data_IF_141270280066
#
_entry.id   IF_141270280066
#
_cell.length_a   1.000
_cell.length_b   1.000
_cell.length_c   1.000
_cell.angle_alpha   90.00
_cell.angle_beta   90.00
_cell.angle_gamma   90.00
#
_symmetry.space_group_name_H-M   'P 1'
#
loop_
_entity.id
_entity.type
_entity.pdbx_description
1 polymer ?
#
# COMPACT_ATOMS: atom_id res chain seq x y z
N UNK A 1 -3.08 13.17 -24.35
CA UNK A 1 -1.44 12.57 -23.06
C UNK A 1 -1.69 11.48 -22.16
N UNK A 2 -0.77 10.93 -22.19
CA UNK A 2 -1.23 9.64 -21.55
C UNK A 2 -1.66 9.52 -19.79
N UNK A 3 -0.97 10.95 -19.45
CA UNK A 3 -1.46 11.19 -17.77
C UNK A 3 -2.99 11.37 -18.04
N UNK A 4 -3.91 11.59 -18.98
CA UNK A 4 -5.04 12.06 -19.03
C UNK A 4 -6.28 10.32 -18.76
N UNK A 5 -5.36 9.90 -19.50
CA UNK A 5 -5.60 8.47 -19.87
C UNK A 5 -5.72 7.58 -18.01
N UNK A 6 -4.74 7.78 -17.37
CA UNK A 6 -4.80 7.51 -16.15
C UNK A 6 -5.61 7.74 -15.06
N UNK A 7 -5.26 9.27 -15.17
CA UNK A 7 -6.60 10.10 -14.11
C UNK A 7 -7.07 9.30 -13.26
N UNK A 8 -8.04 8.68 -14.05
CA UNK A 8 -9.37 7.98 -13.54
C UNK A 8 -8.56 7.02 -12.36
N UNK A 9 -7.93 6.20 -13.21
CA UNK A 9 -7.84 5.04 -12.14
C UNK A 9 -6.64 5.30 -11.14
N UNK A 10 -5.67 6.39 -11.44
CA UNK A 10 -5.16 7.18 -10.23
C UNK A 10 -5.29 7.64 -8.92
N UNK A 11 -6.88 8.14 -9.56
CA UNK A 11 -7.83 8.63 -8.90
C UNK A 11 -8.64 7.61 -7.76
N UNK A 12 -8.81 6.66 -8.42
CA UNK A 12 -9.52 5.54 -6.91
C UNK A 12 -8.15 5.03 -6.70
N UNK A 13 -6.89 5.22 -7.44
CA UNK A 13 -5.54 4.19 -6.40
C UNK A 13 -5.70 5.11 -4.77
N UNK A 14 -5.51 6.28 -5.04
CA UNK A 14 -5.44 7.63 -4.41
C UNK A 14 -6.38 7.53 -3.05
N UNK A 15 -7.71 7.55 -3.39
CA UNK A 15 -8.94 7.24 -3.15
C UNK A 15 -9.09 6.08 -1.76
N UNK A 16 -8.91 4.75 -2.15
CA UNK A 16 -8.52 3.52 -1.49
C UNK A 16 -7.21 4.13 -0.65
N UNK A 17 -6.34 4.24 -1.24
CA UNK A 17 -5.11 4.49 -0.27
C UNK A 17 -5.41 5.61 0.61
N UNK A 18 -6.38 6.52 0.60
CA UNK A 18 -6.54 7.23 1.76
C UNK A 18 -7.42 6.35 2.67
N UNK A 19 -8.52 5.33 1.98
CA UNK A 19 -9.23 4.73 3.26
C UNK A 19 -8.71 3.76 4.18
N UNK A 20 -7.24 3.81 3.67
CA UNK A 20 -6.55 3.03 4.35
C UNK A 20 -6.07 3.94 5.32
N UNK A 21 -5.89 5.08 5.89
CA UNK A 21 -5.96 5.74 7.18
C UNK A 21 -6.82 5.92 8.13
N UNK A 22 -8.40 5.40 7.87
CA UNK A 22 -9.30 4.75 8.68
C UNK A 22 -8.66 3.50 9.85
N UNK A 23 -7.79 2.95 9.23
CA UNK A 23 -7.52 1.55 10.17
C UNK A 23 -6.43 2.40 11.57
N UNK A 24 -5.80 3.39 11.20
CA UNK A 24 -4.77 4.00 12.55
C UNK A 24 -5.63 4.99 13.26
N UNK A 25 -6.53 5.63 12.40
CA UNK A 25 -7.57 6.23 13.13
C UNK A 25 -8.64 5.67 14.19
N UNK A 26 -9.21 4.30 13.58
CA UNK A 26 -9.78 3.49 14.48
C UNK A 26 -9.09 2.97 15.65
N UNK A 27 -7.61 2.90 15.33
CA UNK A 27 -7.08 2.56 16.67
C UNK A 27 -6.53 3.64 17.75
N UNK A 28 -6.25 4.69 17.02
CA UNK A 28 -6.15 5.83 17.70
C UNK A 28 -7.24 6.14 18.67
N UNK A 29 -8.59 6.08 17.72
CA UNK A 29 -9.88 6.32 19.08
C UNK A 29 -10.00 5.32 20.24
N UNK A 30 -9.55 3.74 19.08
CA UNK A 30 -9.48 2.74 20.31
C UNK A 30 -8.92 2.76 22.03
N UNK A 31 -7.43 2.71 21.71
CA UNK A 31 -6.98 2.89 22.36
C UNK A 31 -6.58 4.50 23.15
N UNK A 32 -7.26 5.57 23.03
CA UNK A 32 -7.26 6.90 23.02
C UNK A 32 -5.68 7.31 22.97
N UNK A 33 -5.24 6.91 22.25
CA UNK A 33 -3.56 7.34 22.46
C UNK A 33 -2.75 8.90 21.84
N UNK A 34 -4.11 10.00 22.25
CA UNK A 34 -4.27 11.25 21.66
C UNK A 34 -3.20 11.78 20.35
N UNK A 35 -3.70 10.77 19.18
CA UNK A 35 -3.44 11.05 18.10
C UNK A 35 -4.57 10.83 16.63
N UNK A 36 -5.81 11.22 17.54
CA UNK A 36 -7.13 10.62 16.38
C UNK A 36 -7.39 11.79 15.44
N UNK A 37 -7.22 13.05 15.88
CA UNK A 37 -7.18 14.62 14.92
C UNK A 37 -5.85 14.44 14.13
N UNK A 38 -4.99 13.61 14.15
CA UNK A 38 -3.82 13.54 12.95
C UNK A 38 -4.45 12.94 11.43
N UNK A 39 -5.29 12.06 11.92
CA UNK A 39 -5.79 11.03 10.70
C UNK A 39 -7.05 11.93 10.05
N UNK A 40 -7.84 12.82 10.44
CA UNK A 40 -9.19 12.96 9.54
C UNK A 40 -8.86 13.83 8.88
N UNK A 41 -7.85 14.84 9.04
CA UNK A 41 -7.69 16.38 7.65
C UNK A 41 -6.59 15.53 6.67
N UNK A 42 -5.39 14.35 6.60
CA UNK A 42 -5.05 13.97 5.43
C UNK A 42 -5.63 13.09 4.77
N UNK A 43 -6.63 12.35 5.47
CA UNK A 43 -7.75 11.23 4.98
C UNK A 43 -8.72 11.88 4.10
N UNK A 44 -9.38 13.31 4.43
CA UNK A 44 -10.69 13.76 3.98
C UNK A 44 -9.86 14.40 2.41
N UNK A 45 -8.42 14.93 2.63
CA UNK A 45 -7.76 15.91 1.70
C UNK A 45 -7.06 14.68 0.81
N UNK A 46 -6.75 13.24 1.04
CA UNK A 46 -6.45 12.76 -0.10
C UNK A 46 -7.43 11.76 -0.59
N UNK A 47 -8.59 11.76 0.14
CA UNK A 47 -9.71 11.56 -0.82
C UNK A 47 -10.53 12.29 -1.58
N UNK A 48 -10.91 13.35 -1.16
CA UNK A 48 -11.04 14.45 -2.00
C UNK A 48 -10.49 14.78 -3.59
N UNK A 49 -8.86 15.01 -3.52
CA UNK A 49 -7.89 15.01 -4.10
C UNK A 49 -8.03 13.76 -5.19
N UNK A 50 -7.85 12.57 -4.33
CA UNK A 50 -8.40 11.52 -5.23
C UNK A 50 -9.64 11.47 -6.51
N UNK A 51 -10.55 11.85 -5.74
CA UNK A 51 -12.24 11.80 -5.82
C UNK A 51 -12.32 13.26 -7.10
N UNK A 52 -11.66 14.41 -7.32
CA UNK A 52 -11.49 15.38 -8.19
C UNK A 52 -10.93 14.76 -9.36
N UNK A 53 -9.36 14.26 -9.04
CA UNK A 53 -8.91 13.49 -9.98
C UNK A 53 -9.70 12.42 -10.99
N UNK A 54 -10.43 11.64 -10.20
CA UNK A 54 -11.13 10.77 -10.20
C UNK A 54 -12.66 11.52 -11.73
N UNK A 55 -13.06 12.38 -11.50
CA UNK A 55 -14.25 12.90 -11.74
C UNK A 55 -13.87 13.48 -13.01
N UNK A 56 -12.56 14.24 -12.67
CA UNK A 56 -12.28 15.04 -13.53
C UNK A 56 -11.38 14.19 -14.91
N UNK A 57 -11.12 13.35 -14.64
CA UNK A 57 -10.55 11.73 -15.62
C UNK A 57 -11.80 11.52 -16.47
N UNK A 58 -12.76 11.08 -15.80
CA UNK A 58 -13.93 10.26 -16.25
C UNK A 58 -14.61 11.40 -17.66
N UNK A 59 -14.65 12.62 -16.68
CA UNK A 59 -15.23 13.76 -17.61
C UNK A 59 -14.49 13.97 -19.41
N UNK A 60 -12.70 13.55 -19.37
CA UNK A 60 -12.08 13.98 -20.27
C UNK A 60 -11.90 12.81 -21.44
N UNK A 61 -11.97 11.43 -20.54
CA UNK A 61 -11.88 10.06 -21.52
C UNK A 61 -13.03 9.11 -21.58
N UNK A 62 -14.35 9.87 -20.85
CA UNK A 62 -15.24 8.62 -21.03
C UNK A 62 -15.06 7.24 -19.81
N UNK A 63 -16.04 6.27 -20.12
CA UNK A 63 -15.91 5.52 -18.86
C UNK A 63 -14.63 4.26 -19.44
N UNK A 64 -14.11 3.92 -20.36
CA UNK A 64 -13.41 3.08 -20.64
C UNK A 64 -12.18 3.45 -21.42
N UNK A 65 -10.87 3.92 -20.63
CA UNK A 65 -9.85 4.42 -21.37
C UNK A 65 -8.98 3.56 -21.95
N UNK A 66 -8.98 3.65 -22.85
CA UNK A 66 -7.85 2.57 -24.29
C UNK A 66 -6.40 2.87 -23.42
N UNK A 67 -6.38 1.86 -22.23
CA UNK A 67 -4.72 1.79 -21.81
C UNK A 67 -3.71 1.09 -22.62
N UNK A 68 -3.06 1.82 -22.65
CA UNK A 68 -1.27 0.99 -23.58
C UNK A 68 -0.66 0.65 -22.32
N UNK A 69 0.51 -0.42 -22.67
CA UNK A 69 1.52 -0.81 -21.63
C UNK A 69 2.25 0.11 -21.01
N UNK A 70 2.55 1.69 -21.51
CA UNK A 70 3.30 2.52 -21.11
C UNK A 70 2.28 3.62 -20.64
N UNK A 71 1.06 3.62 -20.23
CA UNK A 71 0.35 3.85 -19.44
C UNK A 71 0.20 2.92 -17.92
N UNK A 72 0.46 2.21 -17.84
CA UNK A 72 0.43 1.21 -16.80
C UNK A 72 1.90 1.30 -16.26
N UNK A 73 3.32 1.37 -16.34
CA UNK A 73 4.10 2.18 -16.31
C UNK A 73 4.12 3.61 -15.24
N UNK A 74 3.66 4.71 -15.99
CA UNK A 74 3.19 5.77 -15.76
C UNK A 74 2.60 5.64 -14.64
N UNK A 75 1.31 4.69 -14.18
CA UNK A 75 0.77 4.53 -13.21
C UNK A 75 1.07 3.87 -12.15
N UNK A 76 2.17 2.70 -11.89
CA UNK A 76 2.76 2.42 -11.67
C UNK A 76 4.06 3.55 -10.83
N UNK A 77 4.53 3.76 -11.32
CA UNK A 77 5.37 5.06 -11.18
C UNK A 77 5.48 6.17 -10.32
N UNK A 78 4.00 6.92 -10.20
CA UNK A 78 2.92 7.64 -9.64
C UNK A 78 2.79 6.72 -8.39
N UNK A 79 2.34 5.80 -8.13
CA UNK A 79 2.22 5.41 -7.30
C UNK A 79 2.64 5.03 -5.95
N UNK A 80 4.21 4.75 -6.24
CA UNK A 80 5.49 4.24 -6.16
C UNK A 80 6.04 5.80 -5.52
N UNK A 81 5.80 6.84 -6.09
CA UNK A 81 6.21 7.92 -5.70
C UNK A 81 4.78 9.30 -4.92
N UNK A 82 3.66 9.18 -5.30
CA UNK A 82 3.04 9.88 -4.94
C UNK A 82 1.87 9.26 -3.72
N UNK A 83 1.65 8.06 -3.43
CA UNK A 83 1.49 7.48 -2.40
C UNK A 83 2.11 7.82 -0.94
N UNK A 84 3.47 7.42 -0.93
CA UNK A 84 4.90 7.83 -0.02
C UNK A 84 3.99 9.21 0.67
N UNK A 85 4.11 9.75 -0.18
CA UNK A 85 3.95 11.41 -0.06
C UNK A 85 2.63 11.80 0.05
N UNK A 86 1.41 11.62 0.39
CA UNK A 86 0.22 11.44 1.42
C UNK A 86 0.71 10.70 2.41
N UNK A 87 1.16 9.75 2.55
CA UNK A 87 1.64 9.05 3.71
C UNK A 87 2.45 9.80 4.64
N UNK A 88 3.43 10.50 4.37
CA UNK A 88 4.08 11.28 4.85
C UNK A 88 3.29 12.33 5.93
N UNK A 89 2.09 12.81 5.35
CA UNK A 89 1.69 14.18 5.79
C UNK A 89 1.05 13.60 7.27
N UNK A 90 0.79 12.39 8.05
CA UNK A 90 0.37 12.15 9.21
C UNK A 90 1.21 12.13 10.46
N UNK A 91 2.72 11.93 9.40
CA UNK A 91 3.54 11.78 10.43
C UNK A 91 4.00 12.86 10.60
N UNK A 92 4.21 14.03 9.60
CA UNK A 92 4.53 15.58 9.61
C UNK A 92 3.72 16.44 10.84
N UNK A 93 2.55 15.73 10.75
CA UNK A 93 1.24 16.79 11.56
C UNK A 93 1.71 15.95 13.10
N UNK A 94 2.65 15.18 13.52
CA UNK A 94 2.61 14.35 14.94
C UNK A 94 3.76 14.91 15.52
N UNK A 95 4.62 15.01 14.36
CA UNK A 95 6.23 15.77 14.64
C UNK A 95 6.60 17.04 14.93
N UNK A 96 5.00 17.68 14.26
CA UNK A 96 5.14 19.28 14.23
C UNK A 96 4.18 19.35 15.64
N UNK A 97 3.27 18.85 16.48
CA UNK A 97 2.38 18.73 16.96
C UNK A 97 2.95 18.66 18.38
N UNK A 98 3.95 17.46 18.57
CA UNK A 98 4.60 16.77 19.45
C UNK A 98 5.94 17.30 19.85
N UNK A 99 6.36 18.55 19.09
CA UNK A 99 7.38 19.13 20.11
C UNK A 99 8.93 18.20 18.90
N UNK A 100 8.43 17.45 17.74
CA UNK A 100 10.04 16.53 17.23
C UNK A 100 10.13 17.48 15.89
N UNK A 101 11.45 17.17 15.50
CA UNK A 101 11.98 17.82 14.92
C UNK A 101 12.08 16.54 13.18
N UNK A 102 11.23 16.64 12.79
CA UNK A 102 11.32 15.52 12.11
C UNK A 102 11.15 16.43 10.17
N UNK A 103 12.39 16.44 9.64
CA UNK A 103 12.42 17.48 8.19
C UNK A 103 11.16 16.47 6.68
N UNK A 104 11.11 17.10 6.22
CA UNK A 104 9.89 16.43 4.93
C UNK A 104 11.00 15.24 4.37
N UNK A 105 11.98 15.46 4.49
CA UNK A 105 12.97 14.42 3.85
C UNK A 105 12.91 13.12 4.56
N UNK A 106 12.73 13.15 5.71
CA UNK A 106 13.13 12.33 7.06
C UNK A 106 11.73 11.52 6.80
N UNK A 107 11.16 12.28 7.12
CA UNK A 107 9.00 11.38 6.95
C UNK A 107 8.48 10.87 5.96
N UNK A 108 9.42 11.88 4.50
CA UNK A 108 9.06 10.97 2.94
C UNK A 108 10.36 9.56 3.10
N UNK A 109 11.45 9.48 3.10
CA UNK A 109 12.56 8.40 3.79
C UNK A 109 11.37 7.28 4.19
N UNK A 110 10.83 7.29 5.85
CA UNK A 110 10.37 6.31 6.38
C UNK A 110 9.19 5.54 5.72
N UNK A 111 8.46 6.67 4.99
CA UNK A 111 7.36 6.12 4.25
C UNK A 111 7.30 5.23 2.71
N UNK A 112 8.49 5.74 1.85
CA UNK A 112 8.89 5.25 1.10
C UNK A 112 9.50 4.03 1.14
N UNK A 113 10.85 4.52 2.57
CA UNK A 113 10.85 2.73 3.08
C UNK A 113 10.13 2.02 3.46
N UNK A 114 9.02 2.40 4.58
CA UNK A 114 8.11 1.08 4.97
C UNK A 114 7.55 0.64 3.05
N UNK A 115 6.36 1.64 2.52
CA UNK A 115 5.97 1.02 1.35
C UNK A 115 6.72 0.32 0.61
N UNK A 116 7.97 0.52 0.35
CA UNK A 116 9.09 -0.29 -0.49
C UNK A 116 9.42 -1.67 0.20
N UNK A 117 8.98 -1.99 1.93
CA UNK A 117 9.52 -2.82 2.35
C UNK A 117 10.59 -3.21 2.30
N UNK A 118 11.51 -1.97 2.48
CA UNK A 118 12.94 -1.82 2.66
C UNK A 118 13.41 -1.76 4.40
N UNK A 119 12.39 -1.47 5.15
CA UNK A 119 12.46 -1.26 6.70
C UNK A 119 13.59 -0.69 6.90
N UNK A 120 14.24 0.16 6.32
CA UNK A 120 15.22 0.97 6.90
C UNK A 120 14.23 2.59 7.39
N UNK A 121 14.94 2.94 9.26
CA UNK A 121 14.48 3.69 9.59
C UNK A 121 15.23 5.16 10.15
N UNK A 122 14.98 6.59 10.04
CA UNK A 122 16.01 7.26 10.62
C UNK A 122 15.13 7.92 11.65
N UNK A 123 13.34 7.80 12.23
CA UNK A 123 13.20 7.22 13.20
C UNK A 123 13.95 6.70 14.76
N UNK A 124 14.10 7.27 16.07
CA UNK A 124 14.45 6.50 17.55
C UNK A 124 13.49 6.46 18.10
N UNK A 125 13.54 5.56 19.44
CA UNK A 125 12.60 5.10 20.35
C UNK A 125 11.53 4.76 19.46
N UNK A 126 11.48 3.79 19.31
CA UNK A 126 10.15 3.35 18.42
C UNK A 126 9.26 2.97 19.04
N UNK A 127 9.55 2.52 20.49
CA UNK A 127 8.82 1.94 21.77
C UNK A 127 7.90 2.43 22.16
N UNK A 128 8.48 4.24 22.01
CA UNK A 128 7.74 4.99 22.71
C UNK A 128 6.52 5.97 21.66
N UNK A 129 6.59 5.47 20.41
CA UNK A 129 6.05 6.19 19.60
C UNK A 129 4.33 5.78 19.94
N UNK A 130 3.21 6.62 20.18
CA UNK A 130 2.26 5.94 19.91
C UNK A 130 1.28 5.10 18.96
N UNK A 131 0.65 4.21 19.51
CA UNK A 131 0.32 2.85 18.90
C UNK A 131 0.02 2.76 17.23
N UNK A 132 -1.06 4.37 17.05
CA UNK A 132 -1.51 4.53 15.41
C UNK A 132 -0.57 4.62 14.84
N UNK A 133 0.58 5.67 15.44
CA UNK A 133 1.46 5.51 14.24
C UNK A 133 2.43 4.77 13.92
N UNK A 134 2.96 3.65 14.96
CA UNK A 134 3.53 2.46 14.61
C UNK A 134 2.70 1.80 13.83
N UNK A 135 1.87 1.50 14.36
CA UNK A 135 1.03 0.41 12.78
C UNK A 135 0.62 1.36 11.42
N UNK A 136 0.65 2.49 11.55
CA UNK A 136 0.76 2.73 9.75
C UNK A 136 2.15 2.83 9.50
N UNK A 137 2.94 2.59 9.76
CA UNK A 137 4.47 2.50 9.53
C UNK A 137 4.54 0.87 9.52
N UNK A 138 3.46 -0.10 10.17
CA UNK A 138 3.52 -1.12 9.99
C UNK A 138 2.60 -1.65 8.17
N UNK A 139 1.86 -1.06 8.55
CA UNK A 139 0.43 -0.88 8.01
C UNK A 139 1.00 -0.80 5.99
N UNK A 140 1.33 0.31 5.89
CA UNK A 140 2.45 0.58 4.87
C UNK A 140 3.48 -0.41 4.34
N UNK A 141 4.28 -1.13 5.25
CA UNK A 141 5.18 -2.40 4.34
C UNK A 141 4.00 -3.42 4.57
N UNK A 142 2.76 -3.03 5.00
CA UNK A 142 1.88 -4.76 4.59
C UNK A 142 1.12 -3.93 3.33
N UNK A 143 1.02 -2.98 3.01
CA UNK A 143 0.26 -2.72 2.00
C UNK A 143 1.53 -2.46 0.92
N UNK A 144 2.45 -2.10 0.75
CA UNK A 144 3.55 -2.23 -0.07
C UNK A 144 3.84 -3.58 -0.06
N UNK A 145 4.43 -4.70 0.81
CA UNK A 145 4.53 -6.35 0.39
C UNK A 145 3.33 -6.81 -0.42
N UNK A 146 1.96 -6.26 -0.36
CA UNK A 146 0.63 -6.52 -1.35
C UNK A 146 1.00 -6.42 -2.53
N UNK A 147 1.25 -4.98 -2.89
CA UNK A 147 1.54 -4.42 -3.94
C UNK A 147 2.59 -4.91 -4.88
N UNK A 148 4.34 -4.97 -4.50
CA UNK A 148 5.19 -6.17 -4.94
C UNK A 148 4.63 -7.33 -5.08
N UNK A 149 4.13 -7.94 -4.75
CA UNK A 149 3.23 -9.30 -5.06
C UNK A 149 2.11 -9.37 -5.97
N UNK A 150 0.95 -8.62 -6.26
CA UNK A 150 0.50 -7.76 -6.85
C UNK A 150 1.05 -7.95 -8.63
N UNK A 151 1.98 -7.19 -8.47
CA UNK A 151 2.94 -6.27 -9.68
C UNK A 151 3.85 -7.63 -10.15
N UNK A 152 4.50 -8.37 -9.16
CA UNK A 152 5.72 -9.45 -10.00
C UNK A 152 4.25 -10.43 -10.92
N UNK A 153 3.21 -10.85 -10.13
CA UNK A 153 2.33 -11.59 -10.44
C UNK A 153 1.80 -10.55 -12.15
N UNK A 154 2.03 -9.48 -12.58
CA UNK A 154 1.24 -8.61 -13.40
C UNK A 154 2.20 -8.85 -14.69
N UNK A 155 3.32 -8.91 -14.10
CA UNK A 155 4.62 -8.75 -14.93
C UNK A 155 5.07 -10.40 -15.23
N UNK A 156 4.95 -11.22 -14.31
CA UNK A 156 5.63 -12.85 -14.93
C UNK A 156 4.88 -13.08 -16.12
N UNK A 157 3.77 -12.62 -16.78
CA UNK A 157 3.72 -13.25 -17.87
C UNK A 157 3.69 -12.97 -19.06
N UNK A 158 4.46 -11.74 -18.98
CA UNK A 158 5.00 -11.08 -20.14
C UNK A 158 6.77 -11.28 -19.78
N UNK A 159 6.99 -11.54 -19.06
CA UNK A 159 9.05 -11.86 -18.72
C UNK A 159 9.23 -13.20 -19.26
N UNK A 160 7.78 -14.24 -19.02
CA UNK A 160 7.96 -15.68 -19.39
C UNK A 160 7.68 -16.12 -20.84
N UNK A 161 8.74 -16.20 -22.04
CA UNK A 161 8.21 -16.32 -23.15
C UNK A 161 7.74 -17.75 -23.54
N UNK A 162 7.34 -18.20 -22.36
CA UNK A 162 6.66 -19.40 -22.34
C UNK A 162 5.32 -19.78 -23.16
N UNK A 163 4.63 -18.43 -23.23
CA UNK A 163 3.02 -18.14 -24.50
C UNK A 163 3.41 -18.54 -25.76
N UNK A 164 4.77 -18.96 -26.55
CA UNK A 164 4.99 -18.92 -28.04
C UNK A 164 5.12 -20.29 -27.97
N UNK A 165 5.51 -21.25 -27.13
CA UNK A 165 5.39 -22.94 -27.45
C UNK A 165 4.09 -23.20 -27.00
N UNK A 166 3.12 -22.78 -26.12
CA UNK A 166 1.58 -23.36 -26.35
C UNK A 166 0.81 -22.68 -27.39
N UNK A 167 1.26 -21.39 -28.23
CA UNK A 167 0.62 -20.86 -29.45
C UNK A 167 0.92 -22.07 -30.83
N UNK A 168 2.41 -22.50 -30.50
CA UNK A 168 2.37 -23.47 -31.35
C UNK A 168 1.71 -23.97 -31.52
N UNK A 169 1.48 -25.20 -30.44
CA UNK A 169 1.02 -26.54 -30.39
C UNK A 169 -1.28 -26.20 -30.35
N UNK A 170 -1.29 -24.79 -30.45
CA UNK A 170 -2.71 -24.84 -30.84
C UNK A 170 -3.51 -24.18 -32.40
N UNK A 171 -3.79 -25.59 -33.04
CA UNK A 171 -4.58 -25.42 -34.58
C UNK A 171 -5.81 -25.55 -33.88
N UNK A 172 -5.82 -24.21 -34.04
CA UNK A 172 -7.58 -23.35 -33.66
C UNK A 172 -8.06 -21.91 -33.54
N UNK A 173 -9.00 -21.56 -34.14
CA UNK A 173 -8.89 -19.58 -33.94
C UNK A 173 -9.53 -19.55 -32.72
N UNK A 174 -8.77 -19.49 -31.87
CA UNK A 174 -8.48 -18.74 -30.47
C UNK A 174 -9.12 -17.28 -30.94
N UNK A 175 -10.40 -16.88 -30.59
CA UNK A 175 -11.23 -15.44 -30.04
C UNK A 175 -10.53 -14.93 -28.76
N UNK A 176 -10.12 -14.04 -29.02
CA UNK A 176 -9.03 -13.22 -27.89
C UNK A 176 -9.69 -13.60 -26.44
N UNK A 177 -9.19 -14.99 -25.56
CA UNK A 177 -9.52 -15.68 -24.70
C UNK A 177 -8.72 -14.31 -23.40
N UNK A 178 -9.30 -13.31 -23.37
CA UNK A 178 -9.14 -12.40 -22.09
C UNK A 178 -8.14 -12.82 -20.88
N UNK A 179 -6.58 -12.49 -21.16
CA UNK A 179 -5.96 -12.43 -20.44
C UNK A 179 -6.38 -11.98 -18.71
N UNK A 180 -7.15 -10.88 -18.64
CA UNK A 180 -7.20 -9.78 -17.51
C UNK A 180 -8.46 -10.78 -16.57
N UNK A 181 -9.04 -12.15 -16.55
CA UNK A 181 -10.32 -12.55 -15.86
C UNK A 181 -9.17 -13.34 -15.09
N UNK A 182 -7.99 -14.47 -15.50
CA UNK A 182 -6.74 -15.26 -14.34
C UNK A 182 -6.21 -14.26 -14.00
N UNK A 183 -5.51 -13.27 -14.44
CA UNK A 183 -4.93 -11.69 -13.24
C UNK A 183 -5.73 -11.21 -12.09
N UNK A 184 -7.15 -11.13 -12.16
CA UNK A 184 -7.79 -10.95 -11.18
C UNK A 184 -8.17 -12.02 -10.33
N UNK A 185 -8.12 -13.14 -10.64
CA UNK A 185 -8.30 -14.37 -9.94
C UNK A 185 -7.21 -14.85 -9.32
N UNK A 186 -5.98 -14.93 -10.05
CA UNK A 186 -4.88 -14.86 -9.12
C UNK A 186 -4.65 -13.86 -8.45
N UNK A 187 -4.80 -12.83 -8.30
CA UNK A 187 -4.78 -11.63 -7.20
C UNK A 187 -5.35 -11.84 -5.85
N UNK A 188 -6.79 -12.24 -6.32
CA UNK A 188 -7.52 -12.97 -5.10
C UNK A 188 -6.98 -13.32 -4.26
N UNK A 189 -6.72 -14.19 -4.70
CA UNK A 189 -6.02 -16.02 -4.35
C UNK A 189 -4.74 -15.61 -3.60
N UNK A 190 -4.04 -14.19 -4.13
CA UNK A 190 -2.45 -14.00 -3.39
C UNK A 190 -3.07 -13.48 -2.63
N UNK A 191 -3.91 -12.31 -2.09
CA UNK A 191 -4.85 -11.71 -1.36
C UNK A 191 -5.30 -12.45 -0.07
N UNK A 192 -5.68 -13.90 -0.16
CA UNK A 192 -6.16 -15.00 0.43
C UNK A 192 -4.73 -15.06 1.48
N UNK A 193 -4.22 -16.30 0.42
CA UNK A 193 -2.76 -16.08 0.97
C UNK A 193 -2.06 -15.31 1.91
N UNK A 194 -1.92 -14.05 1.60
CA UNK A 194 -1.10 -12.90 2.41
C UNK A 194 -1.81 -12.35 3.65
N UNK A 195 -2.90 -12.61 3.85
CA UNK A 195 -3.89 -11.98 4.91
C UNK A 195 -3.78 -12.87 5.71
N UNK A 196 -4.02 -14.57 5.06
CA UNK A 196 -4.24 -15.76 6.14
C UNK A 196 -3.02 -15.80 6.99
N UNK A 197 -1.49 -15.77 6.08
CA UNK A 197 -0.34 -16.13 7.08
C UNK A 197 -0.01 -14.67 7.64
N UNK A 198 0.19 -13.49 7.44
CA UNK A 198 -0.35 -12.59 8.45
C UNK A 198 -1.15 -12.57 9.50
N UNK A 199 -2.00 -12.61 9.72
CA UNK A 199 -2.64 -13.13 10.63
C UNK A 199 -2.70 -14.03 11.24
N UNK A 200 -2.08 -15.60 10.98
CA UNK A 200 -1.52 -16.60 11.71
C UNK A 200 -0.07 -16.27 12.75
N UNK A 201 0.74 -15.53 11.80
CA UNK A 201 1.69 -14.99 12.55
C UNK A 201 1.47 -13.94 13.44
N UNK A 202 0.22 -12.96 13.48
CA UNK A 202 -0.08 -12.39 14.49
C UNK A 202 -0.73 -12.78 15.53
N UNK A 203 -1.35 -14.11 15.61
CA UNK A 203 -1.88 -14.57 16.58
C UNK A 203 -0.76 -15.54 17.06
N UNK A 204 -0.09 -16.53 16.47
CA UNK A 204 1.74 -17.24 16.75
C UNK A 204 1.89 -16.02 17.73
N UNK A 205 2.10 -14.68 17.42
CA UNK A 205 3.11 -13.56 18.33
C UNK A 205 2.40 -13.66 19.83
N UNK A 206 1.04 -13.15 19.43
CA UNK A 206 0.04 -13.11 20.67
C UNK A 206 -0.14 -14.17 21.85
N UNK A 207 -0.32 -15.54 21.06
CA UNK A 207 -0.08 -16.61 21.69
C UNK A 207 1.46 -16.81 22.22
N UNK A 208 2.24 -16.51 22.02
CA UNK A 208 3.74 -17.14 22.19
C UNK A 208 4.21 -15.07 23.74
N UNK A 209 3.81 -14.43 23.35
CA UNK A 209 3.13 -12.85 24.35
C UNK A 209 2.67 -13.14 25.59
N UNK A 210 1.14 -13.86 25.26
CA UNK A 210 0.34 -14.44 26.29
C UNK A 210 1.23 -15.79 27.22
N UNK A 211 1.88 -16.63 26.63
CA UNK A 211 2.66 -17.37 27.30
C UNK A 211 3.71 -17.21 28.22
N UNK A 212 4.13 -16.16 27.80
CA UNK A 212 5.54 -15.97 28.87
C UNK A 212 7.06 -16.00 28.11
N UNK A 213 6.80 -16.56 27.37
CA UNK A 213 7.48 -17.62 26.66
C UNK A 213 9.12 -16.44 26.16
N UNK A 214 8.58 -15.75 25.79
CA UNK A 214 9.63 -14.27 25.46
C UNK A 214 10.27 -13.58 26.92
N UNK A 215 9.89 -13.40 27.90
CA UNK A 215 9.94 -12.90 29.01
C UNK A 215 11.55 -13.65 29.30
N UNK A 216 11.60 -15.13 29.28
CA UNK A 216 12.74 -15.33 29.93
C UNK A 216 14.02 -15.25 28.98
N UNK A 217 13.73 -15.20 27.72
CA UNK A 217 15.04 -15.03 27.02
C UNK A 217 15.63 -13.52 26.37
N UNK A 218 15.27 -12.32 26.49
CA UNK A 218 15.09 -11.34 26.80
C UNK A 218 16.06 -10.69 27.72
N UNK A 219 15.78 -11.13 29.24
CA UNK A 219 15.92 -11.00 30.44
C UNK A 219 16.98 -11.42 31.37
N UNK A 220 17.64 -11.99 30.35
CA UNK A 220 18.95 -13.00 30.58
C UNK A 220 20.76 -12.37 29.37
N UNK A 221 19.87 -11.24 29.10
CA UNK A 221 20.94 -10.50 28.40
C UNK A 221 21.29 -9.02 28.87
N UNK A 222 20.53 -8.39 30.31
CA UNK A 222 21.17 -7.41 30.35
C UNK A 222 22.25 -7.42 31.64
#
# INVERSE_FOLDING_TARGET
MPFVRIAPIFGVVVMVFALTMLVPLAVALSMNDGTAELWGGPLLAAFAAGGVLWWAGQRMVGREPDLQPRDGMLLVTLAWTVLPAIATVPLLLFYHRHGGSLTFTQAYFETVSAMTTTGATVLVGLDALPPSINLWRGLLQWLGGMGILVLAVAILPMLGAGGQLLRAESTGPMKDTRLTPRIEETAKGLWSVYAGISLACVLAYRWGACRGWMRGSICSRR
#
